data_IF_475151014708
#
_entry.id   IF_475151014708
#
_cell.length_a   1.000
_cell.length_b   1.000
_cell.length_c   1.000
_cell.angle_alpha   90.00
_cell.angle_beta   90.00
_cell.angle_gamma   90.00
#
_symmetry.space_group_name_H-M   'P 1'
#
loop_
_entity.id
_entity.type
_entity.pdbx_description
1 polymer ?
#
# COMPACT_ATOMS: atom_id res chain seq x y z
N UNK A 1 -24.77 -4.03 1.46
CA UNK A 1 -24.43 -5.05 1.81
C UNK A 1 -23.14 -5.63 0.93
N UNK A 2 -21.90 -5.62 0.98
CA UNK A 2 -20.79 -5.84 0.11
C UNK A 2 -21.24 -7.80 -0.07
N UNK A 3 -21.26 -8.03 -1.52
CA UNK A 3 -21.19 -9.28 -1.83
C UNK A 3 -19.53 -9.83 -1.43
N UNK A 4 -19.67 -11.27 -0.53
CA UNK A 4 -18.43 -11.80 -0.48
C UNK A 4 -17.70 -12.05 -1.44
N UNK A 5 -16.64 -11.36 -1.75
CA UNK A 5 -15.72 -11.61 -2.71
C UNK A 5 -15.35 -13.47 -2.91
N UNK A 6 -15.99 -14.16 -3.91
CA UNK A 6 -15.53 -15.57 -3.75
C UNK A 6 -14.82 -15.64 -4.99
N UNK A 7 -13.57 -16.33 -4.86
CA UNK A 7 -12.39 -16.71 -5.90
C UNK A 7 -12.65 -18.23 -5.91
N UNK A 8 -12.62 -18.70 -7.27
CA UNK A 8 -12.81 -19.51 -7.73
C UNK A 8 -11.54 -21.01 -6.94
N UNK A 9 -10.41 -20.17 -6.81
CA UNK A 9 -9.81 -21.18 -5.77
C UNK A 9 -9.01 -20.33 -4.95
N UNK A 10 -8.65 -21.36 -3.90
CA UNK A 10 -8.38 -20.44 -2.65
C UNK A 10 -6.66 -20.53 -2.47
N UNK A 11 -5.74 -19.66 -2.40
CA UNK A 11 -4.14 -19.61 -2.14
C UNK A 11 -3.81 -18.76 -3.23
N UNK A 12 -4.83 -18.35 -4.33
CA UNK A 12 -3.93 -17.83 -5.62
C UNK A 12 -4.15 -16.45 -5.24
N UNK A 13 -3.10 -15.72 -5.49
CA UNK A 13 -2.76 -14.10 -5.12
C UNK A 13 -3.75 -13.60 -6.33
N UNK A 14 -4.09 -12.60 -6.50
CA UNK A 14 -4.46 -11.45 -7.29
C UNK A 14 -3.27 -10.42 -7.24
N UNK A 15 -2.54 -10.19 -8.48
CA UNK A 15 -2.05 -8.98 -8.35
C UNK A 15 -2.02 -8.23 -9.71
N UNK A 16 -2.21 -6.70 -9.74
CA UNK A 16 -2.25 -6.45 -11.14
C UNK A 16 -1.42 -6.71 -11.78
N UNK A 17 -1.08 -6.69 -13.19
CA UNK A 17 -0.42 -6.92 -13.69
C UNK A 17 0.70 -5.95 -14.21
N UNK A 18 1.85 -6.34 -14.17
CA UNK A 18 3.69 -5.94 -13.99
C UNK A 18 3.51 -5.64 -15.69
N UNK A 19 3.52 -4.35 -16.27
CA UNK A 19 4.13 -3.69 -17.40
C UNK A 19 5.92 -3.83 -17.74
N UNK A 20 6.24 -3.52 -16.23
CA UNK A 20 8.06 -3.78 -15.52
C UNK A 20 8.41 -3.34 -14.43
N UNK A 21 9.33 -3.39 -14.18
CA UNK A 21 10.19 -3.53 -13.06
C UNK A 21 11.27 -1.82 -13.00
N UNK A 22 10.76 -0.59 -12.21
CA UNK A 22 11.44 0.68 -11.74
C UNK A 22 12.68 -0.53 -10.91
N UNK A 23 14.03 0.06 -11.40
CA UNK A 23 15.24 -0.38 -10.46
C UNK A 23 16.00 0.48 -10.01
N UNK A 24 17.26 -0.03 -9.06
CA UNK A 24 18.07 0.92 -8.37
C UNK A 24 19.42 0.02 -8.10
N UNK A 25 20.00 -0.51 -9.17
CA UNK A 25 21.13 -1.63 -9.09
C UNK A 25 20.54 -2.36 -9.87
N UNK A 26 21.53 -3.31 -10.37
CA UNK A 26 22.00 -4.43 -11.03
C UNK A 26 22.36 -5.70 -10.71
N UNK A 27 22.51 -6.85 -11.34
CA UNK A 27 23.08 -7.71 -10.22
C UNK A 27 24.45 -7.90 -11.31
N UNK A 28 25.61 -8.21 -11.02
CA UNK A 28 26.71 -8.61 -12.08
C UNK A 28 27.02 -9.67 -11.79
N UNK A 29 27.37 -10.26 -12.65
CA UNK A 29 27.97 -12.08 -12.61
C UNK A 29 29.11 -11.83 -12.58
N UNK A 30 30.14 -12.08 -11.80
CA UNK A 30 31.56 -12.18 -11.07
C UNK A 30 31.70 -13.65 -10.80
N UNK A 31 33.38 -14.00 -11.06
CA UNK A 31 33.39 -15.00 -10.82
C UNK A 31 33.11 -16.14 -9.62
N UNK A 32 33.20 -15.56 -8.74
CA UNK A 32 32.57 -15.78 -7.25
C UNK A 32 31.01 -15.60 -7.04
N UNK A 33 30.49 -15.36 -7.95
CA UNK A 33 28.86 -15.62 -8.27
C UNK A 33 28.57 -14.53 -8.58
N UNK A 34 26.62 -14.28 -8.54
CA UNK A 34 26.01 -12.93 -8.57
C UNK A 34 26.48 -12.13 -7.47
N UNK A 35 26.55 -10.93 -7.66
CA UNK A 35 27.02 -9.70 -6.65
C UNK A 35 25.97 -8.43 -6.95
N UNK A 36 24.76 -8.28 -5.87
CA UNK A 36 23.78 -7.24 -6.29
C UNK A 36 24.64 -5.95 -6.07
N UNK A 37 24.59 -4.70 -7.17
CA UNK A 37 25.88 -3.49 -6.98
C UNK A 37 24.60 -2.80 -7.09
N UNK A 38 24.40 -1.20 -6.31
CA UNK A 38 23.13 -0.18 -5.93
C UNK A 38 23.86 0.64 -7.51
N UNK A 39 22.83 1.23 -8.30
CA UNK A 39 23.60 2.04 -9.06
C UNK A 39 22.60 3.81 -8.17
N UNK A 40 23.03 5.21 -8.38
CA UNK A 40 22.94 6.17 -8.34
C UNK A 40 21.93 7.00 -9.33
N UNK A 41 21.07 5.86 -10.06
CA UNK A 41 20.11 6.48 -10.93
C UNK A 41 19.33 5.40 -11.08
N UNK A 42 18.01 5.32 -11.58
CA UNK A 42 16.46 4.63 -11.98
C UNK A 42 16.79 3.82 -13.18
N UNK A 43 16.61 2.63 -13.64
CA UNK A 43 16.42 1.89 -14.72
C UNK A 43 14.94 1.15 -15.16
N UNK A 44 14.46 1.50 -16.26
CA UNK A 44 13.17 1.03 -16.27
C UNK A 44 12.85 0.00 -17.28
N UNK A 45 12.90 -1.46 -16.89
CA UNK A 45 13.09 -2.51 -17.44
C UNK A 45 11.97 -3.38 -17.93
N UNK A 46 11.83 -4.07 -18.72
CA UNK A 46 10.89 -5.38 -18.89
C UNK A 46 10.88 -6.35 -17.97
N UNK A 47 10.01 -7.58 -18.12
CA UNK A 47 10.08 -8.39 -17.22
C UNK A 47 10.78 -9.30 -17.76
N UNK A 48 11.41 -9.08 -19.23
CA UNK A 48 12.59 -10.19 -19.38
C UNK A 48 13.55 -10.02 -19.33
N UNK A 49 14.62 -10.88 -19.06
CA UNK A 49 16.19 -10.90 -19.28
C UNK A 49 16.64 -11.34 -21.06
N UNK A 50 17.89 -10.65 -20.84
CA UNK A 50 19.03 -10.82 -22.09
C UNK A 50 19.60 -12.23 -22.18
N UNK A 51 20.00 -12.32 -23.25
CA UNK A 51 21.42 -13.22 -23.21
C UNK A 51 22.54 -13.16 -21.76
N UNK A 52 22.52 -12.09 -21.65
CA UNK A 52 23.33 -11.90 -20.93
C UNK A 52 23.20 -11.73 -19.61
N UNK A 53 21.88 -12.45 -19.35
CA UNK A 53 21.16 -12.47 -17.96
C UNK A 53 20.91 -11.00 -17.20
N UNK A 54 21.27 -9.73 -18.12
CA UNK A 54 20.77 -8.21 -17.94
C UNK A 54 19.01 -8.40 -17.85
N UNK A 55 18.61 -7.37 -17.02
CA UNK A 55 17.25 -6.69 -17.59
C UNK A 55 17.23 -5.75 -18.73
N UNK A 56 16.46 -6.52 -19.83
CA UNK A 56 15.99 -5.57 -20.80
C UNK A 56 15.10 -4.36 -20.81
N UNK A 57 16.04 -3.18 -21.06
CA UNK A 57 15.12 -1.90 -20.84
C UNK A 57 14.07 -1.83 -21.64
N UNK A 58 13.24 -1.45 -20.88
CA UNK A 58 11.77 -0.56 -21.45
C UNK A 58 11.68 1.07 -22.07
N UNK A 59 11.45 0.83 -23.18
CA UNK A 59 11.01 1.90 -24.14
C UNK A 59 11.01 3.27 -23.80
N UNK A 60 10.01 2.96 -22.63
CA UNK A 60 10.25 4.16 -21.31
C UNK A 60 11.39 5.38 -20.59
N UNK A 61 12.87 4.22 -20.66
CA UNK A 61 13.61 4.75 -20.19
C UNK A 61 14.47 5.65 -20.99
N UNK A 62 14.28 5.53 -22.17
CA UNK A 62 14.59 6.74 -22.76
C UNK A 62 13.45 7.88 -23.30
N UNK A 63 12.59 7.77 -23.00
CA UNK A 63 11.24 8.41 -23.04
C UNK A 63 11.72 9.63 -21.84
N UNK A 64 11.96 9.04 -20.31
CA UNK A 64 11.97 10.01 -19.12
C UNK A 64 13.06 10.09 -18.95
N UNK A 65 14.26 9.99 -19.94
CA UNK A 65 15.51 11.13 -20.22
C UNK A 65 15.47 11.84 -20.56
N UNK A 66 14.79 11.53 -22.05
CA UNK A 66 14.52 13.21 -22.92
C UNK A 66 13.78 13.92 -22.12
N UNK A 67 12.72 13.64 -21.27
CA UNK A 67 11.95 14.54 -20.53
C UNK A 67 12.57 14.98 -19.30
N UNK A 68 13.36 14.55 -19.07
CA UNK A 68 14.01 15.05 -17.65
C UNK A 68 15.33 16.48 -18.77
N UNK A 69 15.57 15.92 -19.61
CA UNK A 69 16.79 16.73 -19.90
C UNK A 69 16.20 18.27 -20.69
N UNK A 70 14.83 18.04 -21.54
CA UNK A 70 13.96 19.04 -21.45
C UNK A 70 13.98 19.96 -20.80
N UNK A 71 14.10 19.72 -19.52
CA UNK A 71 13.70 20.45 -17.93
C UNK A 71 15.17 20.67 -17.96
N UNK A 72 16.25 20.28 -18.23
CA UNK A 72 17.86 20.80 -18.05
C UNK A 72 18.35 20.80 -18.83
N UNK A 73 17.51 21.58 -19.88
CA UNK A 73 18.23 22.06 -21.52
C UNK A 73 19.19 23.10 -21.09
N UNK A 74 20.49 22.93 -20.24
CA UNK A 74 21.20 24.11 -20.32
C UNK A 74 22.23 23.24 -20.03
N UNK A 75 22.17 21.85 -20.35
CA UNK A 75 23.87 21.03 -20.11
C UNK A 75 24.29 20.20 -21.67
N UNK A 76 24.42 20.46 -22.35
CA UNK A 76 24.97 20.42 -23.35
C UNK A 76 26.84 19.60 -23.66
N UNK A 77 26.41 18.59 -23.41
CA UNK A 77 27.77 17.18 -23.67
C UNK A 77 27.87 16.36 -23.08
N UNK A 78 26.83 15.64 -22.66
CA UNK A 78 27.06 14.12 -21.78
C UNK A 78 26.63 12.87 -22.81
N UNK A 79 27.43 11.96 -22.71
CA UNK A 79 27.36 11.14 -23.60
C UNK A 79 25.87 10.26 -23.43
N UNK A 80 25.65 9.34 -23.85
CA UNK A 80 23.99 8.11 -23.97
C UNK A 80 24.66 7.49 -22.57
N UNK A 81 25.59 6.98 -22.39
CA UNK A 81 25.98 6.42 -21.51
C UNK A 81 26.29 7.09 -19.74
N UNK A 82 26.36 8.45 -20.04
CA UNK A 82 26.07 9.49 -18.75
C UNK A 82 25.28 9.85 -18.36
N UNK A 83 23.91 10.00 -19.17
CA UNK A 83 22.64 10.45 -18.87
C UNK A 83 21.79 9.24 -17.61
N UNK A 84 22.14 10.13 -16.29
CA UNK A 84 21.19 9.24 -15.24
C UNK A 84 19.69 9.65 -14.88
N UNK A 85 18.72 8.40 -15.16
CA UNK A 85 17.60 8.84 -14.77
C UNK A 85 17.68 9.42 -13.16
N UNK A 86 17.47 10.47 -12.25
CA UNK A 86 16.97 10.41 -11.30
C UNK A 86 15.91 10.83 -10.54
N UNK A 87 14.48 10.86 -11.51
CA UNK A 87 13.21 10.93 -11.11
C UNK A 87 12.30 10.51 -12.40
N UNK A 88 11.23 9.81 -11.85
CA UNK A 88 10.22 9.46 -12.92
C UNK A 88 8.94 9.83 -12.43
N UNK A 89 8.02 10.76 -13.18
CA UNK A 89 6.68 10.80 -13.18
C UNK A 89 5.78 9.79 -13.10
N UNK A 90 5.08 9.63 -11.73
CA UNK A 90 4.27 8.35 -11.44
C UNK A 90 3.12 8.89 -10.99
N UNK A 91 1.45 8.11 -11.12
CA UNK A 91 0.51 7.67 -10.68
C UNK A 91 0.38 6.77 -9.99
N UNK A 92 -0.57 7.17 -8.52
CA UNK A 92 -1.07 5.95 -7.41
C UNK A 92 -2.27 5.34 -8.65
N UNK A 93 -1.68 3.88 -9.01
CA UNK A 93 -2.93 2.71 -9.61
C UNK A 93 -4.22 2.84 -8.91
N UNK A 94 -4.28 3.04 -7.42
CA UNK A 94 -5.22 2.76 -6.36
C UNK A 94 -5.25 3.76 -5.09
N UNK A 95 -6.57 4.23 -4.50
CA UNK A 95 -6.40 4.92 -3.90
C UNK A 95 -6.25 4.13 -2.44
N UNK A 96 -6.45 3.07 -2.35
CA UNK A 96 -5.81 2.62 -0.62
C UNK A 96 -4.41 2.03 -0.72
N UNK A 97 -4.23 2.48 0.35
CA UNK A 97 -2.21 2.94 0.50
C UNK A 97 -1.58 0.98 0.48
N UNK A 98 -2.61 0.24 0.69
CA UNK A 98 -2.29 -1.06 1.05
C UNK A 98 -1.91 -1.77 -0.46
N UNK A 99 -2.57 -1.28 -1.57
CA UNK A 99 -2.62 -1.63 -2.45
C UNK A 99 -1.81 -0.78 -3.73
N UNK A 100 -1.24 -0.23 -3.14
CA UNK A 100 0.04 0.64 -3.86
C UNK A 100 1.32 0.65 -3.28
N UNK A 101 1.82 0.34 -1.78
CA UNK A 101 2.88 -0.20 -1.15
C UNK A 101 2.42 -1.29 -0.20
N UNK A 102 3.65 -2.50 -0.27
CA UNK A 102 3.52 -3.00 0.55
C UNK A 102 4.77 -3.43 1.19
N UNK A 103 4.99 -3.21 2.23
CA UNK A 103 6.23 -3.79 2.75
C UNK A 103 6.26 -4.63 3.92
N UNK A 104 7.35 -5.31 4.29
CA UNK A 104 7.09 -6.48 5.64
C UNK A 104 8.46 -7.30 5.30
N UNK A 105 8.78 -7.57 6.91
CA UNK A 105 9.61 -8.53 6.87
C UNK A 105 9.05 -9.90 6.01
N UNK A 106 10.35 -10.61 5.03
CA UNK A 106 10.34 -11.41 4.27
C UNK A 106 11.50 -12.40 4.69
N UNK A 107 11.55 -13.82 4.96
CA UNK A 107 12.58 -14.49 5.16
C UNK A 107 12.41 -15.75 4.06
N UNK A 108 13.86 -15.32 3.38
CA UNK A 108 14.27 -16.40 2.24
C UNK A 108 15.49 -17.65 2.63
N UNK A 109 14.85 -19.20 2.04
CA UNK A 109 15.35 -19.83 2.46
C UNK A 109 16.38 -20.09 1.55
N UNK A 110 18.04 -20.31 1.85
CA UNK A 110 19.59 -20.10 1.02
C UNK A 110 19.23 -21.62 0.35
N UNK A 111 18.44 -22.11 0.46
CA UNK A 111 18.70 -23.47 -0.18
C UNK A 111 17.78 -23.62 -1.13
N UNK A 112 16.28 -23.40 -0.62
CA UNK A 112 15.81 -23.73 -1.78
C UNK A 112 15.30 -22.54 -2.98
N UNK A 113 15.87 -21.70 -2.14
CA UNK A 113 15.64 -19.88 -2.63
C UNK A 113 14.20 -19.61 -3.30
N UNK A 114 13.58 -19.82 -2.08
CA UNK A 114 12.00 -19.01 -1.93
C UNK A 114 11.98 -18.63 -1.00
N UNK A 115 10.25 -17.75 -0.52
CA UNK A 115 10.31 -17.12 0.40
C UNK A 115 9.62 -18.27 1.76
N UNK A 116 10.02 -18.20 3.02
CA UNK A 116 9.77 -19.35 3.69
C UNK A 116 8.58 -18.87 4.78
N UNK A 117 8.98 -17.25 4.95
CA UNK A 117 8.47 -16.55 6.33
C UNK A 117 7.82 -15.37 5.79
N UNK A 118 6.63 -14.82 5.98
CA UNK A 118 6.48 -13.43 5.67
C UNK A 118 5.57 -13.08 6.46
N UNK A 119 6.11 -11.56 6.69
CA UNK A 119 5.32 -10.77 7.97
C UNK A 119 4.18 -10.25 7.90
N UNK A 120 2.90 -10.47 7.94
CA UNK A 120 1.53 -9.70 8.47
C UNK A 120 1.24 -9.12 8.40
N UNK A 121 2.31 -7.97 9.74
CA UNK A 121 2.31 -6.74 10.48
C UNK A 121 2.02 -7.19 11.97
N UNK A 122 1.76 -6.21 12.68
CA UNK A 122 1.61 -6.48 14.05
C UNK A 122 1.84 -7.50 14.89
N UNK A 123 2.78 -7.32 14.77
CA UNK A 123 3.83 -8.67 15.20
C UNK A 123 3.38 -9.93 14.73
N UNK A 124 2.58 -10.55 13.86
CA UNK A 124 2.71 -11.95 13.84
C UNK A 124 3.12 -11.91 11.87
N UNK A 125 3.67 -13.50 12.07
CA UNK A 125 4.29 -13.82 10.78
C UNK A 125 3.80 -15.35 10.29
N UNK A 126 3.55 -15.55 9.12
CA UNK A 126 3.02 -16.84 8.31
C UNK A 126 4.45 -17.62 7.67
N UNK A 127 4.49 -18.81 8.39
CA UNK A 127 5.52 -19.38 8.19
C UNK A 127 5.41 -21.02 7.64
N UNK A 128 6.48 -21.44 6.57
CA UNK A 128 6.10 -22.71 6.18
C UNK A 128 7.00 -23.54 7.04
N UNK A 129 6.29 -25.04 7.15
CA UNK A 129 6.88 -25.93 7.77
C UNK A 129 7.91 -26.29 7.07
N UNK A 130 9.38 -26.81 7.24
CA UNK A 130 10.35 -28.20 6.77
C UNK A 130 9.60 -29.37 6.44
N UNK A 131 8.94 -29.24 7.37
CA UNK A 131 8.57 -30.70 7.52
C UNK A 131 8.00 -31.82 6.24
N UNK A 132 7.37 -30.44 5.10
CA UNK A 132 6.39 -31.78 3.85
C UNK A 132 6.35 -30.18 2.90
N UNK A 133 7.63 -29.46 2.14
CA UNK A 133 7.40 -29.48 0.78
C UNK A 133 6.00 -29.75 0.20
N UNK A 134 5.87 -30.45 0.37
CA UNK A 134 4.49 -31.93 -0.22
C UNK A 134 3.06 -31.25 0.37
N UNK A 135 2.87 -30.67 1.64
CA UNK A 135 1.84 -30.38 2.17
C UNK A 135 1.55 -29.07 2.16
N UNK A 136 2.28 -28.01 2.03
CA UNK A 136 1.87 -26.81 1.58
C UNK A 136 1.70 -26.29 3.40
N UNK A 137 1.61 -26.71 4.35
CA UNK A 137 1.03 -26.59 5.77
C UNK A 137 1.90 -24.69 6.29
N UNK A 138 0.87 -23.67 6.21
CA UNK A 138 1.18 -22.59 6.85
C UNK A 138 1.06 -22.66 8.00
N UNK A 139 1.88 -22.21 8.84
CA UNK A 139 1.71 -21.89 10.69
C UNK A 139 1.92 -20.34 10.84
N UNK A 140 0.92 -19.53 11.32
CA UNK A 140 1.21 -18.28 12.10
C UNK A 140 2.06 -18.37 13.06
N UNK A 141 2.75 -17.37 13.12
CA UNK A 141 4.08 -17.24 14.03
C UNK A 141 4.20 -15.77 15.11
N UNK A 142 3.96 -15.99 15.94
CA UNK A 142 4.63 -14.41 16.73
C UNK A 142 6.16 -13.89 16.00
N UNK A 143 6.03 -12.91 15.33
CA UNK A 143 7.35 -11.52 14.79
C UNK A 143 7.78 -10.84 15.74
N UNK A 144 9.06 -11.27 16.31
CA UNK A 144 9.77 -10.15 16.58
C UNK A 144 10.38 -9.77 15.96
N UNK A 145 10.66 -9.11 14.81
CA UNK A 145 11.73 -8.32 13.84
C UNK A 145 12.90 -9.59 13.63
N UNK A 146 13.38 -8.74 12.37
CA UNK A 146 14.81 -9.41 11.89
C UNK A 146 15.66 -9.77 12.79
N UNK A 147 16.01 -8.82 14.10
CA UNK A 147 17.76 -8.65 14.50
C UNK A 147 16.96 -9.96 15.57
N UNK A 148 16.06 -10.09 16.15
CA UNK A 148 15.84 -11.05 17.43
C UNK A 148 15.23 -12.47 16.79
N UNK A 149 15.07 -12.65 15.76
CA UNK A 149 14.53 -13.93 15.49
C UNK A 149 15.44 -15.03 15.05
N UNK A 150 15.56 -16.08 15.83
CA UNK A 150 15.81 -17.02 16.15
C UNK A 150 15.98 -18.01 15.09
N UNK A 151 14.86 -17.87 14.00
CA UNK A 151 14.50 -18.68 12.51
C UNK A 151 15.53 -17.64 11.55
N UNK A 152 15.56 -16.40 11.44
CA UNK A 152 16.07 -15.61 10.75
C UNK A 152 17.75 -15.78 10.86
N UNK A 153 18.03 -16.19 12.34
CA UNK A 153 19.78 -15.94 13.17
C UNK A 153 19.65 -17.72 12.73
N UNK A 154 19.40 -18.51 12.26
CA UNK A 154 19.54 -20.07 12.13
C UNK A 154 20.74 -20.41 11.19
N UNK A 155 20.98 -19.22 10.28
CA UNK A 155 21.69 -20.06 9.02
C UNK A 155 21.23 -20.54 7.90
N UNK A 156 19.80 -20.46 8.29
CA UNK A 156 19.32 -21.39 7.29
C UNK A 156 18.06 -20.54 6.59
N UNK A 157 17.64 -19.60 6.53
CA UNK A 157 17.03 -18.26 5.78
C UNK A 157 17.48 -16.91 6.71
N UNK A 158 18.05 -16.24 5.61
CA UNK A 158 18.15 -14.71 5.78
C UNK A 158 16.71 -14.02 5.97
N UNK A 159 16.52 -13.31 6.53
CA UNK A 159 15.23 -11.79 6.82
C UNK A 159 15.82 -11.13 6.45
N UNK A 160 15.06 -10.56 5.32
CA UNK A 160 15.41 -8.77 5.34
C UNK A 160 14.09 -8.47 5.39
N UNK A 161 14.36 -6.76 5.06
CA UNK A 161 12.97 -6.00 4.78
C UNK A 161 12.56 -5.85 3.26
N UNK A 162 11.11 -6.25 2.82
CA UNK A 162 11.36 -6.18 1.45
C UNK A 162 9.55 -5.50 1.03
N UNK A 163 9.83 -4.90 -0.17
CA UNK A 163 8.66 -3.96 -0.48
C UNK A 163 8.38 -4.21 -1.86
N UNK A 164 7.11 -3.89 -2.56
CA UNK A 164 6.59 -3.70 -3.50
C UNK A 164 5.63 -2.43 -3.49
N UNK A 165 6.27 -1.61 -4.48
CA UNK A 165 5.64 -0.48 -5.21
C UNK A 165 5.05 -0.48 -6.09
N UNK A 166 3.77 -0.64 -6.14
CA UNK A 166 3.11 -0.50 -7.60
C UNK A 166 2.50 1.15 -8.14
N UNK A 167 3.27 1.39 -9.27
CA UNK A 167 2.90 2.97 -9.60
C UNK A 167 2.79 2.61 -10.78
N UNK A 168 1.95 3.62 -11.66
CA UNK A 168 1.65 4.06 -12.83
C UNK A 168 2.95 5.24 -13.14
N UNK A 169 3.52 4.50 -14.71
CA UNK A 169 4.41 6.26 -15.39
C UNK A 169 3.92 6.76 -16.37
N UNK A 170 4.14 7.83 -15.90
CA UNK A 170 3.06 8.95 -17.40
C UNK A 170 3.79 8.81 -18.34
N UNK A 171 2.86 8.51 -19.16
CA UNK A 171 3.10 8.38 -20.75
C UNK A 171 2.89 6.58 -21.13
N UNK A 172 2.70 5.89 -20.24
CA UNK A 172 2.49 4.28 -20.61
C UNK A 172 0.97 4.05 -21.69
N UNK A 173 1.53 3.23 -22.44
CA UNK A 173 0.47 2.91 -23.31
C UNK A 173 -1.08 2.39 -22.62
N UNK A 174 -0.68 1.41 -21.56
CA UNK A 174 -1.52 0.59 -21.05
C UNK A 174 -1.66 1.24 -19.82
N UNK A 175 -3.12 1.33 -19.42
CA UNK A 175 -3.57 2.15 -18.04
C UNK A 175 -3.88 1.56 -17.10
N UNK A 176 -4.31 0.55 -17.52
CA UNK A 176 -4.49 -0.67 -16.62
C UNK A 176 -4.00 -1.75 -15.44
N UNK A 177 -2.77 -1.50 -16.37
CA UNK A 177 -1.24 -1.57 -15.57
C UNK A 177 -0.43 -0.83 -15.20
N UNK A 178 0.73 -1.57 -14.41
CA UNK A 178 1.52 -0.90 -13.67
C UNK A 178 2.96 -1.17 -13.60
N UNK A 179 3.85 -0.44 -13.10
CA UNK A 179 5.13 -0.89 -12.93
C UNK A 179 5.30 -1.00 -11.57
N UNK A 180 6.28 -1.76 -10.93
CA UNK A 180 6.71 -2.29 -9.93
C UNK A 180 8.13 -1.80 -9.59
N UNK A 181 8.46 -1.40 -7.86
CA UNK A 181 9.94 -0.97 -7.72
C UNK A 181 9.51 -1.91 -6.32
N UNK A 182 10.57 -3.16 -6.67
CA UNK A 182 11.08 -3.89 -5.60
C UNK A 182 12.29 -3.46 -4.88
N UNK A 183 12.17 -3.45 -3.31
CA UNK A 183 13.37 -3.11 -2.45
C UNK A 183 13.59 -3.45 -1.45
N UNK A 184 14.65 -3.89 -1.01
CA UNK A 184 15.10 -4.02 0.43
C UNK A 184 15.58 -2.96 1.27
N UNK A 185 15.40 -1.87 0.60
CA UNK A 185 16.32 -0.64 1.59
C UNK A 185 15.18 0.12 2.63
N UNK A 186 15.62 -0.22 3.77
CA UNK A 186 14.87 0.33 5.00
C UNK A 186 14.36 1.60 5.25
N UNK A 187 15.33 2.52 4.47
CA UNK A 187 15.41 3.70 4.27
C UNK A 187 14.24 4.33 3.22
N UNK A 188 14.34 3.70 2.56
CA UNK A 188 13.48 3.45 0.81
C UNK A 188 12.03 3.25 1.68
N UNK A 189 11.94 2.02 2.03
CA UNK A 189 10.17 1.68 2.27
C UNK A 189 9.72 2.53 3.35
N UNK A 190 10.59 2.74 4.57
CA UNK A 190 10.16 3.64 5.76
C UNK A 190 9.37 5.49 4.93
N UNK A 191 10.34 5.62 4.02
CA UNK A 191 9.80 7.20 3.50
C UNK A 191 8.67 6.89 2.34
N UNK A 192 8.67 5.83 1.90
CA UNK A 192 7.72 5.81 0.40
C UNK A 192 6.68 5.12 1.47
N UNK A 193 6.55 4.37 2.87
CA UNK A 193 5.27 4.13 3.40
C UNK A 193 4.77 5.47 3.79
N UNK A 194 5.86 6.01 4.96
CA UNK A 194 4.93 7.60 5.59
C UNK A 194 4.52 8.70 4.36
N UNK A 195 5.05 8.76 3.53
CA UNK A 195 4.59 9.79 2.45
C UNK A 195 2.94 9.37 1.75
N UNK A 196 3.12 7.93 1.43
CA UNK A 196 1.81 7.53 0.44
C UNK A 196 0.82 7.27 1.72
N UNK A 197 1.30 7.34 3.25
CA UNK A 197 -0.08 7.10 4.12
C UNK A 197 -0.74 8.53 4.36
N UNK A 198 0.45 9.45 4.41
CA UNK A 198 0.56 10.40 4.54
C UNK A 198 -0.67 11.67 3.56
N UNK A 199 0.11 11.33 2.60
CA UNK A 199 -0.99 12.39 1.29
C UNK A 199 -2.23 10.83 1.34
N UNK A 200 -2.33 10.06 1.45
CA UNK A 200 -3.68 9.08 1.44
C UNK A 200 -4.87 9.95 2.01
N UNK A 201 -3.97 10.28 3.79
CA UNK A 201 -5.03 11.04 4.89
C UNK A 201 -4.91 12.55 4.62
N UNK A 202 -3.71 12.68 3.77
CA UNK A 202 -4.48 14.37 3.57
C UNK A 202 -5.57 14.46 2.51
N UNK A 203 -5.11 13.65 1.82
CA UNK A 203 -6.49 14.04 0.63
C UNK A 203 -7.92 13.49 1.15
N UNK A 204 -8.16 12.95 2.11
CA UNK A 204 -9.34 12.39 1.87
C UNK A 204 -9.64 10.92 1.59
N UNK A 205 -8.82 10.02 1.70
CA UNK A 205 -8.27 8.99 1.27
C UNK A 205 -8.46 8.32 -0.22
N UNK A 206 -7.72 9.20 -1.26
CA UNK A 206 -7.36 9.57 -2.42
C UNK A 206 -6.50 10.00 -2.60
N UNK A 207 -6.39 8.73 -3.63
CA UNK A 207 -4.60 8.47 -3.96
C UNK A 207 -4.54 8.90 -5.91
N UNK A 208 -5.69 8.29 -6.59
CA UNK A 208 -5.92 8.33 -7.69
C UNK A 208 -6.08 9.77 -8.29
N UNK A 209 -4.90 9.75 -9.70
CA UNK A 209 -5.26 11.00 -10.21
C UNK A 209 -4.43 12.47 -9.77
N UNK A 210 -3.65 12.14 -8.52
CA UNK A 210 -2.30 13.04 -8.10
C UNK A 210 -1.38 12.94 -9.17
N UNK A 211 -0.29 13.24 -9.27
CA UNK A 211 0.85 13.29 -10.60
C UNK A 211 1.54 13.64 -8.79
N UNK A 212 2.53 12.14 -9.52
CA UNK A 212 3.57 12.34 -8.33
C UNK A 212 4.49 12.20 -8.49
N UNK A 213 6.01 12.12 -8.31
CA UNK A 213 7.38 11.89 -8.87
C UNK A 213 7.95 11.07 -7.63
N UNK A 214 8.34 9.68 -8.48
CA UNK A 214 9.92 9.43 -7.86
C UNK A 214 11.10 9.99 -7.67
N UNK A 215 11.78 10.52 -6.84
CA UNK A 215 13.17 11.04 -6.79
C UNK A 215 13.79 10.21 -6.18
N UNK A 216 15.57 9.84 -6.72
CA UNK A 216 16.32 9.62 -6.38
C UNK A 216 17.45 10.78 -5.50
N UNK A 217 17.10 9.65 -4.00
CA UNK A 217 18.07 11.37 -3.16
C UNK A 217 19.12 10.07 -2.50
N UNK A 218 20.17 10.83 -2.08
CA UNK A 218 21.24 10.70 -1.43
C UNK A 218 21.54 11.14 -0.40
N UNK A 219 21.92 10.48 0.87
CA UNK A 219 22.24 10.92 2.28
C UNK A 219 23.97 10.06 2.53
N UNK A 220 24.23 11.04 3.29
CA UNK A 220 25.40 10.15 4.09
C UNK A 220 25.15 10.50 5.87
N UNK A 221 25.24 9.97 6.52
CA UNK A 221 25.33 9.60 7.77
C UNK A 221 26.33 9.29 8.67
N UNK A 222 26.25 9.61 9.89
CA UNK A 222 27.89 9.28 10.77
C UNK A 222 27.55 7.96 11.05
N UNK A 223 26.60 7.09 11.18
CA UNK A 223 26.02 5.88 11.32
C UNK A 223 26.00 5.23 9.80
N UNK A 224 26.55 5.65 8.66
CA UNK A 224 26.79 5.02 7.28
C UNK A 224 28.47 5.29 7.37
N UNK A 225 29.25 5.55 8.12
CA UNK A 225 30.35 5.88 8.20
C UNK A 225 30.88 6.68 7.32
N UNK A 226 29.93 7.64 7.19
CA UNK A 226 29.68 8.83 5.91
C UNK A 226 29.46 8.37 4.06
N UNK A 227 29.85 7.06 4.07
CA UNK A 227 29.31 6.94 2.65
C UNK A 227 27.81 7.11 2.44
N UNK A 228 27.75 7.47 1.03
CA UNK A 228 26.56 8.20 0.50
C UNK A 228 25.96 7.21 0.20
N UNK A 229 24.53 6.92 0.33
CA UNK A 229 23.45 5.70 0.11
C UNK A 229 22.11 6.62 -0.78
N UNK A 230 22.24 6.20 -1.32
CA UNK A 230 20.51 6.08 -2.42
C UNK A 230 18.82 5.37 -1.81
N UNK A 231 17.98 6.32 -1.81
CA UNK A 231 17.29 5.81 -1.47
C UNK A 231 15.71 6.77 -2.54
N UNK A 232 14.54 6.04 -2.59
CA UNK A 232 13.73 6.26 -3.03
C UNK A 232 12.52 7.31 -2.24
N UNK A 233 12.52 8.68 -2.72
CA UNK A 233 11.23 8.91 -2.50
C UNK A 233 10.05 9.21 -3.20
N UNK A 234 9.05 9.81 -2.33
CA UNK A 234 7.95 10.06 -3.35
C UNK A 234 7.27 11.57 -2.63
N UNK A 235 6.97 12.21 -3.78
CA UNK A 235 6.95 13.59 -3.99
C UNK A 235 5.62 13.84 -4.58
N UNK A 236 4.62 14.74 -4.37
CA UNK A 236 3.97 15.86 -5.32
C UNK A 236 4.55 16.54 -6.45
N UNK A 237 4.35 16.02 -7.91
CA UNK A 237 4.74 16.85 -9.29
C UNK A 237 4.39 18.42 -9.41
N UNK A 238 5.56 19.11 -9.03
CA UNK A 238 5.03 20.51 -9.13
C UNK A 238 4.06 21.48 -8.89
N UNK A 239 2.93 20.50 -7.93
CA UNK A 239 2.02 21.25 -7.67
C UNK A 239 1.85 21.16 -5.82
N UNK A 240 0.79 22.10 -5.54
CA UNK A 240 0.89 22.29 -4.11
C UNK A 240 -0.24 21.01 -3.47
N UNK A 241 -0.21 20.92 -2.25
CA UNK A 241 -1.04 20.09 -1.34
C UNK A 241 -3.21 20.54 -1.70
N UNK A 242 -2.92 21.75 -1.66
CA UNK A 242 -4.20 21.94 -2.25
C UNK A 242 -4.98 21.56 -3.57
N UNK A 243 -4.30 22.17 -4.44
CA UNK A 243 -4.55 21.11 -5.67
C UNK A 243 -4.71 20.27 -5.85
N UNK A 244 -3.38 19.26 -5.11
CA UNK A 244 -3.43 17.71 -5.25
C UNK A 244 -5.28 17.06 -4.93
N UNK A 245 -5.58 17.63 -3.65
CA UNK A 245 -6.76 17.64 -3.44
C UNK A 245 -7.87 17.68 -4.46
N UNK A 246 -7.90 18.88 -4.73
CA UNK A 246 -8.99 19.34 -6.25
C UNK A 246 -8.40 18.60 -6.87
N UNK A 247 -7.59 18.07 -7.53
CA UNK A 247 -7.17 16.35 -8.59
C UNK A 247 -7.43 15.35 -8.59
N UNK A 248 -7.58 15.00 -6.99
CA UNK A 248 -7.50 14.02 -6.58
C UNK A 248 -9.77 13.55 -6.24
N UNK A 249 -10.30 14.78 -5.87
CA UNK A 249 -11.52 15.04 -6.05
C UNK A 249 -12.23 14.55 -7.12
N UNK A 250 -11.65 15.44 -8.23
CA UNK A 250 -12.19 15.76 -9.68
C UNK A 250 -11.97 14.32 -10.14
N UNK A 251 -10.89 13.54 -9.93
CA UNK A 251 -10.57 12.26 -10.67
C UNK A 251 -11.38 10.83 -10.18
N UNK A 252 -11.99 11.41 -8.87
CA UNK A 252 -13.06 10.61 -7.93
C UNK A 252 -14.55 10.38 -8.53
N UNK A 253 -14.93 12.09 -8.91
CA UNK A 253 -16.22 12.54 -9.62
C UNK A 253 -16.47 11.98 -11.11
N UNK A 254 -15.50 12.19 -11.56
CA UNK A 254 -15.08 11.50 -12.77
C UNK A 254 -15.56 10.21 -13.29
N UNK A 255 -14.88 9.42 -12.21
CA UNK A 255 -14.75 8.19 -11.92
C UNK A 255 -16.23 7.50 -12.26
N UNK A 256 -16.66 8.38 -10.58
CA UNK A 256 -18.45 7.93 -10.70
C UNK A 256 -19.52 8.29 -11.59
N UNK A 257 -19.04 9.09 -12.61
CA UNK A 257 -19.76 10.03 -13.55
C UNK A 257 -19.73 9.06 -14.77
N UNK A 258 -18.57 8.36 -14.83
CA UNK A 258 -18.11 7.24 -15.99
C UNK A 258 -18.55 5.39 -15.92
N UNK A 259 -19.35 5.25 -14.12
CA UNK A 259 -19.61 4.29 -13.53
C UNK A 259 -18.51 3.35 -13.12
N UNK A 260 -17.49 3.79 -12.95
CA UNK A 260 -16.68 2.65 -12.30
C UNK A 260 -16.29 3.08 -10.85
N UNK A 261 -16.80 2.27 -10.40
CA UNK A 261 -16.85 1.21 -9.00
C UNK A 261 -15.19 1.66 -8.46
N UNK A 262 -14.66 2.42 -8.31
CA UNK A 262 -13.32 1.45 -7.60
C UNK A 262 -13.19 1.28 -6.44
N UNK A 263 -14.37 1.33 -5.29
CA UNK A 263 -14.19 0.71 -4.06
C UNK A 263 -14.44 -0.42 -4.08
N UNK A 264 -15.23 -0.56 -4.81
CA UNK A 264 -15.63 -2.56 -5.30
C UNK A 264 -14.36 -3.37 -5.54
N UNK A 265 -13.92 -2.36 -6.97
CA UNK A 265 -12.08 -3.24 -7.94
C UNK A 265 -11.33 -3.02 -6.96
N UNK A 266 -11.08 -2.02 -5.44
CA UNK A 266 -10.30 -2.45 -4.67
C UNK A 266 -10.26 -3.44 -3.74
N UNK A 267 -11.98 -3.52 -3.10
CA UNK A 267 -11.77 -4.67 -2.30
C UNK A 267 -11.39 -6.04 -2.93
N UNK A 268 -12.28 -6.01 -3.86
CA UNK A 268 -11.88 -7.18 -4.98
C UNK A 268 -10.48 -7.72 -4.72
N UNK A 269 -9.16 -6.79 -5.00
CA UNK A 269 -8.02 -6.77 -5.30
C UNK A 269 -7.62 -6.75 -3.58
N UNK A 270 -8.03 -6.17 -2.66
CA UNK A 270 -7.49 -6.62 -1.15
C UNK A 270 -8.01 -7.93 -0.78
N UNK A 271 -8.90 -8.44 -1.00
CA UNK A 271 -9.85 -9.41 -0.66
C UNK A 271 -8.72 -10.77 -1.83
N UNK A 272 -8.36 -10.62 -3.00
CA UNK A 272 -7.59 -11.56 -3.40
C UNK A 272 -5.67 -11.40 -3.29
N UNK A 273 -5.53 -10.36 -2.74
CA UNK A 273 -4.11 -10.43 -2.00
C UNK A 273 -4.35 -11.19 -0.71
N UNK A 274 -5.28 -11.15 -0.03
CA UNK A 274 -5.33 -11.61 1.24
C UNK A 274 -6.15 -13.58 0.64
N UNK A 275 -6.78 -14.05 -0.47
CA UNK A 275 -6.90 -14.84 -1.10
C UNK A 275 -5.31 -15.79 -1.44
N UNK A 276 -4.38 -15.03 -2.05
CA UNK A 276 -3.23 -15.52 -2.00
C UNK A 276 -2.60 -16.20 -0.41
N UNK A 277 -1.38 -17.08 -0.81
CA UNK A 277 -0.93 -16.88 -0.03
C UNK A 277 -0.27 -15.96 0.56
N UNK A 278 0.27 -15.74 2.24
CA UNK A 278 1.11 -14.60 2.27
C UNK A 278 2.62 -14.64 1.65
N UNK A 279 3.07 -15.60 0.80
CA UNK A 279 4.35 -16.16 -0.12
C UNK A 279 3.72 -16.18 -1.09
N UNK A 280 4.75 -14.95 -2.16
CA UNK A 280 4.67 -14.92 -2.95
C UNK A 280 4.50 -16.29 -4.21
N UNK A 281 4.19 -15.84 -5.51
CA UNK A 281 4.47 -17.33 -6.68
C UNK A 281 5.44 -17.77 -7.02
N UNK A 282 6.35 -18.42 -7.56
CA UNK A 282 7.48 -19.03 -7.69
C UNK A 282 8.28 -18.05 -8.92
N UNK A 283 7.65 -17.57 -10.07
CA UNK A 283 8.16 -16.31 -10.43
C UNK A 283 8.89 -14.95 -9.65
N UNK A 284 7.46 -14.53 -8.61
CA UNK A 284 8.11 -13.51 -7.65
C UNK A 284 9.50 -13.69 -6.67
N UNK A 285 9.23 -15.07 -6.35
CA UNK A 285 10.22 -15.52 -5.33
C UNK A 285 11.28 -15.35 -6.16
N UNK A 286 11.95 -16.38 -7.70
CA UNK A 286 12.47 -16.04 -8.42
C UNK A 286 13.29 -14.40 -8.52
N UNK A 287 12.14 -13.47 -8.30
CA UNK A 287 12.42 -11.94 -8.56
C UNK A 287 13.02 -11.32 -7.51
N UNK A 288 12.51 -12.07 -6.41
CA UNK A 288 12.98 -11.74 -4.95
C UNK A 288 14.51 -12.48 -4.76
N UNK A 289 14.72 -13.39 -4.82
CA UNK A 289 16.12 -14.01 -5.08
C UNK A 289 17.02 -12.97 -5.19
N UNK A 290 17.15 -12.26 -5.92
CA UNK A 290 18.51 -11.00 -6.66
C UNK A 290 18.75 -10.30 -5.31
N UNK A 291 17.62 -10.18 -4.42
CA UNK A 291 17.75 -9.24 -3.10
C UNK A 291 18.80 -10.07 -2.34
N UNK A 292 18.59 -11.54 -2.45
CA UNK A 292 19.38 -12.48 -1.11
C UNK A 292 20.40 -12.76 -1.42
N UNK A 293 20.82 -12.37 -2.68
CA UNK A 293 22.22 -13.11 -3.32
C UNK A 293 23.15 -12.60 -2.12
N UNK A 294 24.74 -13.53 -1.74
CA UNK A 294 25.36 -13.16 -0.98
C UNK A 294 25.05 -13.45 0.05
N UNK A 295 24.44 -14.37 0.71
CA UNK A 295 24.15 -14.07 2.08
C UNK A 295 25.01 -15.18 2.43
N UNK A 296 25.96 -16.18 1.75
CA UNK A 296 26.62 -17.07 2.32
C UNK A 296 28.15 -16.67 2.23
N UNK A 297 28.16 -15.76 2.04
CA UNK A 297 29.73 -15.25 1.49
C UNK A 297 29.98 -14.19 1.64
N UNK A 298 29.23 -13.17 1.99
CA UNK A 298 29.37 -11.73 2.36
C UNK A 298 29.03 -11.91 3.66
N UNK A 299 30.27 -11.91 4.77
CA UNK A 299 30.32 -11.87 5.96
C UNK A 299 29.46 -10.33 6.34
N UNK A 300 28.03 -10.30 6.24
CA UNK A 300 27.47 -8.61 6.65
C UNK A 300 28.69 -8.41 7.21
N UNK A 301 29.06 -7.06 6.67
CA UNK A 301 30.07 -5.62 7.37
C UNK A 301 28.59 -5.34 7.27
N UNK A 302 27.71 -5.69 9.04
CA UNK A 302 27.06 -5.35 10.60
C UNK A 302 27.70 -3.77 10.42
N UNK A 303 26.85 -2.74 9.89
CA UNK A 303 27.47 -1.65 10.17
C UNK A 303 26.98 -1.80 11.54
N UNK A 304 27.61 -1.71 12.92
CA UNK A 304 27.34 -1.87 13.95
C UNK A 304 26.20 -0.90 14.31
N UNK A 305 25.60 -1.26 14.50
CA UNK A 305 24.12 -0.69 14.06
C UNK A 305 22.65 -1.00 13.74
N UNK A 306 22.76 -2.94 14.85
CA UNK A 306 21.60 -3.69 15.64
C UNK A 306 21.10 -2.27 16.35
N UNK A 307 19.40 -2.44 15.88
CA UNK A 307 18.74 -1.49 16.93
C UNK A 307 18.63 -2.11 18.65
N UNK A 308 20.03 -0.71 19.23
CA UNK A 308 19.23 -0.66 20.82
C UNK A 308 17.97 -0.14 20.82
N UNK A 309 16.94 -1.04 20.74
CA UNK A 309 15.29 -0.45 21.24
C UNK A 309 15.82 -0.61 22.69
N UNK A 310 16.54 0.33 24.03
CA UNK A 310 15.40 0.64 25.10
C UNK A 310 15.19 2.03 25.22
N UNK A 311 14.58 2.94 24.29
CA UNK A 311 14.73 3.87 25.15
C UNK A 311 13.09 5.24 24.84
N UNK A 312 12.63 4.40 23.67
CA UNK A 312 11.11 5.70 23.73
C UNK A 312 9.66 4.34 24.71
N UNK A 313 9.88 3.55 25.26
CA UNK A 313 8.49 3.15 25.81
C UNK A 313 9.11 3.42 27.18
N UNK A 314 10.23 3.78 27.63
CA UNK A 314 10.48 4.44 29.37
C UNK A 314 10.11 5.60 29.17
N UNK A 315 10.18 6.65 28.41
CA UNK A 315 9.99 8.19 28.60
C UNK A 315 8.25 8.50 28.14
N UNK A 316 7.47 7.54 28.42
CA UNK A 316 6.16 7.64 28.27
C UNK A 316 5.51 7.68 29.48
N UNK A 317 5.96 6.66 30.48
CA UNK A 317 5.38 6.46 31.81
C UNK A 317 6.22 7.36 32.32
N UNK A 318 7.14 8.22 32.57
CA UNK A 318 7.52 9.34 33.16
C UNK A 318 6.76 10.98 32.64
N UNK A 319 6.43 10.81 31.40
CA UNK A 319 5.18 12.44 31.16
C UNK A 319 4.44 11.45 31.70
N UNK A 320 2.98 12.02 32.58
CA UNK A 320 1.51 11.07 32.69
C UNK A 320 1.25 12.05 32.02
N UNK A 321 0.82 11.64 30.91
CA UNK A 321 0.00 12.15 29.43
C UNK A 321 -0.92 10.70 29.50
N UNK A 322 -2.02 10.53 30.21
CA UNK A 322 -3.17 9.53 29.51
C UNK A 322 -3.55 10.22 28.19
N UNK A 323 -3.17 9.52 27.41
CA UNK A 323 -3.83 9.01 26.06
C UNK A 323 -4.69 8.30 26.25
N UNK A 324 -6.33 8.63 26.18
CA UNK A 324 -7.52 8.13 26.18
C UNK A 324 -7.65 6.80 25.00
N UNK A 325 -7.54 5.70 24.92
CA UNK A 325 -7.80 5.11 23.72
C UNK A 325 -8.85 4.98 23.30
N UNK A 326 -9.12 5.85 21.98
CA UNK A 326 -9.82 6.16 21.16
C UNK A 326 -10.50 4.48 20.72
N UNK A 327 -11.54 3.82 21.16
CA UNK A 327 -11.91 2.78 20.67
C UNK A 327 -12.70 3.12 19.07
N UNK A 328 -12.27 2.72 18.14
CA UNK A 328 -13.17 2.47 16.83
C UNK A 328 -14.18 2.13 17.13
N UNK A 329 -15.54 2.76 17.28
CA UNK A 329 -16.73 1.77 17.12
C UNK A 329 -17.10 1.46 16.01
N UNK A 330 -17.36 -0.30 16.08
CA UNK A 330 -17.66 -1.05 15.01
C UNK A 330 -18.88 -1.04 15.19
N UNK A 331 -20.13 -0.61 14.18
CA UNK A 331 -21.55 -0.63 14.04
C UNK A 331 -22.40 -1.49 14.29
N UNK A 332 -23.18 -1.20 14.96
CA UNK A 332 -24.82 -2.06 14.49
C UNK A 332 -24.73 -3.91 14.28
N UNK A 333 -25.73 -4.37 15.42
CA UNK A 333 -26.40 -5.11 15.08
C UNK A 333 -26.93 -5.49 16.38
N UNK A 334 -28.15 -4.99 16.93
CA UNK A 334 -29.37 -5.89 17.92
C UNK A 334 -30.58 -5.15 18.12
N UNK A 335 -31.44 -5.86 18.01
CA UNK A 335 -32.80 -4.99 17.95
C UNK A 335 -33.49 -5.68 19.32
N UNK A 336 -34.55 -5.30 20.07
CA UNK A 336 -35.42 -5.37 21.02
C UNK A 336 -34.95 -5.96 22.41
N UNK A 337 -35.79 -4.94 23.44
CA UNK A 337 -36.57 -4.83 24.23
C UNK A 337 -36.24 -5.15 25.74
N UNK A 338 -37.29 -4.44 26.44
CA UNK A 338 -37.60 -4.74 28.27
C UNK A 338 -36.75 -3.10 28.64
N UNK A 339 -37.34 -1.97 29.36
CA UNK A 339 -38.52 -2.53 30.58
C UNK A 339 -37.47 -1.40 31.57
N UNK A 340 -38.64 -0.59 31.94
CA UNK A 340 -37.92 0.85 32.85
C UNK A 340 -37.77 -0.13 34.13
N UNK A 341 -37.23 0.97 35.22
CA UNK A 341 -37.40 1.32 36.61
C UNK A 341 -35.80 0.71 37.71
N UNK A 342 -35.46 1.57 38.06
CA UNK A 342 -35.23 1.78 39.53
C UNK A 342 -34.55 3.01 39.68
N UNK A 343 -35.33 4.40 40.43
CA UNK A 343 -35.09 4.80 41.64
C UNK A 343 -35.93 4.81 42.43
N UNK A 344 -35.48 4.51 43.62
CA UNK A 344 -36.32 4.31 44.89
C UNK A 344 -34.98 4.92 45.78
N UNK A 345 -34.90 6.13 46.65
CA UNK A 345 -35.86 6.44 47.79
C UNK A 345 -35.42 7.72 48.12
N UNK A 346 -36.13 8.18 49.03
CA UNK A 346 -36.59 9.17 50.27
C UNK A 346 -37.14 10.42 49.52
N UNK A 347 -38.56 11.00 50.01
CA UNK A 347 -39.08 11.18 50.94
C UNK A 347 -39.46 12.65 51.02
N UNK A 348 -40.94 13.14 51.63
CA UNK A 348 -41.57 13.59 50.92
C UNK A 348 -42.17 15.15 51.80
N UNK A 349 -43.36 15.79 50.97
CA UNK A 349 -44.24 16.48 51.61
C UNK A 349 -45.34 17.49 50.63
N UNK A 350 -46.07 17.65 50.42
CA UNK A 350 -47.19 19.13 50.21
C UNK A 350 -48.13 19.06 48.81
N UNK A 351 -49.03 18.52 48.22
CA UNK A 351 -50.42 19.24 48.51
C UNK A 351 -50.18 19.58 47.03
N UNK A 352 -51.63 20.01 46.04
CA UNK A 352 -53.27 19.85 46.27
C UNK A 352 -53.86 19.51 44.99
N UNK A 353 -54.30 18.23 44.55
CA UNK A 353 -55.86 18.48 44.45
C UNK A 353 -55.87 19.33 43.01
N UNK A 354 -56.10 18.68 41.97
CA UNK A 354 -57.63 18.48 40.98
C UNK A 354 -58.06 19.19 40.18
N UNK A 355 -59.26 18.91 39.61
CA UNK A 355 -58.85 18.57 37.83
C UNK A 355 -60.19 19.01 36.80
N UNK A 356 -60.14 18.87 35.38
CA UNK A 356 -61.15 19.20 34.99
C UNK A 356 -60.83 18.80 33.48
N UNK A 357 -61.38 18.46 32.36
CA UNK A 357 -62.30 17.64 32.07
C UNK A 357 -62.51 17.51 30.56
N UNK A 358 -63.32 16.34 30.04
CA UNK A 358 -64.01 16.14 28.99
C UNK A 358 -63.22 16.01 27.23
N UNK A 359 -63.16 15.08 26.73
CA UNK A 359 -64.30 14.54 26.21
C UNK A 359 -64.18 14.84 24.32
N UNK A 360 -63.97 13.84 23.69
CA UNK A 360 -64.78 12.26 23.48
C UNK A 360 -65.39 12.48 21.78
N UNK A 361 -65.43 12.01 21.15
CA UNK A 361 -65.84 11.86 20.02
C UNK A 361 -66.00 12.53 18.50
N UNK A 362 -65.27 11.70 17.68
CA UNK A 362 -65.66 10.62 16.16
C UNK A 362 -66.81 11.19 15.70
N UNK A 363 -66.75 11.70 14.49
CA UNK A 363 -67.22 10.65 12.94
C UNK A 363 -66.84 11.04 11.84
N UNK A 364 -66.65 9.86 10.70
CA UNK A 364 -66.25 10.22 9.53
C UNK A 364 -67.86 10.71 8.79
N UNK A 365 -67.73 10.60 7.55
CA UNK A 365 -66.99 9.89 5.97
C UNK A 365 -67.54 10.63 4.67
N UNK A 366 -66.66 10.34 4.02
CA UNK A 366 -66.59 10.43 2.36
C UNK A 366 -67.11 11.59 1.42
N UNK A 367 -67.46 11.01 -0.25
CA UNK A 367 -66.21 11.71 -0.98
C UNK A 367 -66.63 12.61 -1.94
N UNK A 368 -65.99 12.33 -3.25
CA UNK A 368 -66.21 12.78 -4.53
C UNK A 368 -65.72 13.66 -5.02
N UNK A 369 -65.13 14.15 -6.49
CA UNK A 369 -64.51 13.26 -7.85
C UNK A 369 -64.13 14.25 -8.65
N UNK A 370 -63.96 14.01 -9.79
CA UNK A 370 -64.01 14.60 -11.33
C UNK A 370 -62.35 15.19 -11.26
N UNK A 371 -62.17 15.50 -12.78
CA UNK A 371 -62.26 15.36 -13.99
C UNK A 371 -61.25 15.84 -14.89
N UNK A 372 -60.79 15.02 -16.17
CA UNK A 372 -60.28 15.65 -17.55
C UNK A 372 -58.72 16.29 -17.26
N UNK A 373 -58.17 15.74 -18.03
CA UNK A 373 -57.44 15.90 -19.44
C UNK A 373 -57.47 17.29 -20.12
N UNK A 374 -56.30 17.56 -21.12
CA UNK A 374 -56.53 17.80 -22.67
C UNK A 374 -54.81 17.42 -22.71
N UNK A 375 -54.47 16.88 -23.99
CA UNK A 375 -53.22 16.93 -25.27
C UNK A 375 -52.86 18.41 -25.89
N UNK A 376 -51.98 18.46 -26.28
CA UNK A 376 -51.28 18.88 -27.53
C UNK A 376 -49.67 19.20 -27.72
N UNK A 377 -48.67 18.78 -28.18
CA UNK A 377 -48.38 18.50 -29.49
C UNK A 377 -48.26 19.55 -30.05
N UNK A 378 -46.73 18.80 -31.12
CA UNK A 378 -45.77 19.94 -31.75
C UNK A 378 -44.48 20.05 -31.96
N UNK A 379 -43.20 19.40 -32.15
CA UNK A 379 -42.93 18.76 -33.64
C UNK A 379 -42.63 19.92 -34.56
N UNK A 380 -41.14 20.10 -34.95
CA UNK A 380 -40.55 20.30 -36.17
C UNK A 380 -39.10 19.86 -35.99
N UNK A 381 -38.44 19.41 -36.63
CA UNK A 381 -36.95 19.02 -37.25
C UNK A 381 -36.22 20.63 -37.92
N UNK A 382 -34.92 20.48 -37.71
CA UNK A 382 -34.37 20.94 -38.80
C UNK A 382 -32.92 20.65 -38.11
#
# INVERSE_FOLDING_TARGET
MTTPVSFSMRGMVFSPIELGTIRIGHVEFGPDGEVPVMTDHFSVTQLIRGQDGRWVEHELQERLLAQQDGAQAGQVGESRAERKLRSIPVRAQFDSPDLVIRSGLQAFDCSSRRVVCASAGDGRAFRRLEASEASGKVSEVPCVGNEKCDFANSGKATCKFFGRLHVQIDGQRQADNGFVLRTSSFNTLTNLEAQIRMYHAAFGGRLTGVPFRLNLRSRATQKSGFEVFHFVDISLDGISMAEAVGMAAERARLNEAAGLDVCAMETVLRAGLQNGSLFDCPTEDALAAEFYVGAAALDEKTVPGGMDAPTVVKAVQAAGVFIESFRLNRGSDAVLASEASTVAEMAPRGAEVSPSDEGGGSAAPTPAASAAASMAKGVADF
#
